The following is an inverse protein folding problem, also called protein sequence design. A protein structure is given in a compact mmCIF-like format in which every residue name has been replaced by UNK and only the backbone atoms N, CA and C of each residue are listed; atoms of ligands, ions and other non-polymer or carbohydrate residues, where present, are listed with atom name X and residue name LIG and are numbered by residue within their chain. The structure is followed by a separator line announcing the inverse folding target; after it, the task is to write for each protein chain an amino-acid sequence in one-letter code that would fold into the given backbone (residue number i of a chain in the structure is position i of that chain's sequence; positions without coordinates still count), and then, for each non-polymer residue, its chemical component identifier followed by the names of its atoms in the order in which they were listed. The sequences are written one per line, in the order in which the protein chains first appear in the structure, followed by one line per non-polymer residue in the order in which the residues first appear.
data_IF_784462893352
#
_entry.id   IF_784462893352
#
_cell.length_a   1.000
_cell.length_b   1.000
_cell.length_c   1.000
_cell.angle_alpha   90.00
_cell.angle_beta   90.00
_cell.angle_gamma   90.00
#
_symmetry.space_group_name_H-M   'P 1'
#
loop_
_entity.id
_entity.type
_entity.pdbx_description
1 polymer ?
#
# COMPACT_ATOMS: atom_id res chain seq x y z
N UNK A 1 -4.35 -7.14 -22.31
CA UNK A 1 -3.88 -5.68 -21.50
C UNK A 1 -3.80 -6.19 -19.94
N UNK A 2 -2.67 -5.07 -19.13
CA UNK A 2 -2.73 -5.03 -18.06
C UNK A 2 -3.44 -4.25 -17.22
N UNK A 3 -4.05 -3.12 -17.80
CA UNK A 3 -4.79 -1.67 -17.22
C UNK A 3 -5.83 -2.58 -16.29
N UNK A 4 -6.63 -3.91 -16.30
CA UNK A 4 -7.18 -4.14 -15.65
C UNK A 4 -6.41 -5.06 -13.76
N UNK A 5 -4.87 -4.72 -14.08
CA UNK A 5 -4.23 -5.32 -13.11
C UNK A 5 -3.91 -4.38 -12.06
N UNK A 6 -3.72 -3.24 -12.89
CA UNK A 6 -3.21 -1.72 -12.37
C UNK A 6 -4.23 -1.38 -11.09
N UNK A 7 -3.36 -1.42 -9.98
CA UNK A 7 -4.19 -0.01 -9.27
C UNK A 7 -4.61 1.47 -9.34
N UNK A 8 -5.61 1.31 -9.20
CA UNK A 8 -5.87 3.08 -9.68
C UNK A 8 -5.80 4.06 -9.19
N UNK A 9 -4.88 4.40 -8.80
CA UNK A 9 -4.26 5.33 -8.05
C UNK A 9 -2.32 5.14 -7.95
N UNK A 10 -1.54 5.93 -7.63
CA UNK A 10 -0.28 5.94 -7.45
C UNK A 10 0.71 6.23 -6.09
N UNK A 11 1.60 5.42 -5.98
CA UNK A 11 2.36 5.71 -4.81
C UNK A 11 3.11 7.11 -5.41
N UNK A 12 2.98 7.99 -4.24
CA UNK A 12 3.40 9.68 -4.25
C UNK A 12 5.18 9.60 -3.85
N UNK A 13 6.08 9.83 -4.43
CA UNK A 13 7.24 9.98 -4.26
C UNK A 13 7.09 10.90 -2.74
N UNK A 14 7.61 10.35 -1.32
CA UNK A 14 7.68 10.94 -0.37
C UNK A 14 9.02 10.90 0.40
N UNK A 15 10.23 11.59 0.57
CA UNK A 15 11.05 12.16 1.25
C UNK A 15 11.46 11.10 2.56
N UNK A 16 9.90 11.33 3.34
CA UNK A 16 10.60 10.97 4.54
C UNK A 16 10.68 9.00 4.79
N UNK A 17 10.58 8.71 3.69
CA UNK A 17 10.41 6.96 3.34
C UNK A 17 11.92 6.75 3.69
N UNK A 18 12.74 7.51 3.03
CA UNK A 18 14.22 7.88 2.73
C UNK A 18 14.90 7.55 4.43
N UNK A 19 14.19 9.09 4.53
CA UNK A 19 14.67 9.14 6.38
C UNK A 19 14.59 7.79 7.49
N UNK A 20 13.05 7.39 6.84
CA UNK A 20 13.30 6.38 8.21
C UNK A 20 13.61 5.24 7.56
N UNK A 21 14.40 4.70 6.46
CA UNK A 21 15.60 3.60 6.31
C UNK A 21 17.09 3.88 6.69
N UNK A 22 17.28 5.43 6.51
CA UNK A 22 18.49 5.68 7.41
C UNK A 22 18.28 5.84 8.94
N UNK A 23 16.97 5.89 9.21
CA UNK A 23 17.24 5.46 11.23
C UNK A 23 17.05 3.59 11.33
N UNK A 24 16.11 2.95 10.17
CA UNK A 24 16.32 1.78 10.74
C UNK A 24 15.04 1.21 10.75
N UNK A 25 14.01 2.17 10.94
CA UNK A 25 12.65 2.39 11.03
C UNK A 25 11.62 2.24 9.72
N UNK A 26 10.44 1.44 10.21
CA UNK A 26 9.60 1.65 9.55
C UNK A 26 8.81 3.04 9.26
N UNK A 27 8.28 3.60 8.16
CA UNK A 27 8.03 5.05 7.49
C UNK A 27 7.02 5.40 8.49
N UNK A 28 6.36 4.41 8.67
CA UNK A 28 4.71 4.66 9.86
C UNK A 28 5.04 5.04 11.44
N UNK A 29 7.00 4.68 11.64
CA UNK A 29 6.79 4.65 13.02
C UNK A 29 7.81 5.61 13.23
N UNK A 30 8.43 6.16 11.99
CA UNK A 30 8.70 7.97 12.08
C UNK A 30 7.65 9.09 11.51
N UNK A 31 6.43 8.51 10.64
CA UNK A 31 5.56 9.64 11.05
C UNK A 31 4.22 8.87 10.20
N UNK A 32 3.62 8.76 10.88
CA UNK A 32 1.81 8.31 10.62
C UNK A 32 1.42 8.92 9.22
N UNK A 33 1.26 9.96 8.86
CA UNK A 33 0.90 11.07 8.56
C UNK A 33 1.50 11.22 6.95
N UNK A 34 2.35 10.63 6.79
CA UNK A 34 3.25 10.95 5.34
C UNK A 34 2.09 10.32 4.45
N UNK A 35 2.67 11.19 3.22
CA UNK A 35 1.67 10.65 1.75
C UNK A 35 1.90 8.67 1.45
N UNK A 36 3.19 8.82 1.69
CA UNK A 36 3.70 7.37 1.11
C UNK A 36 2.75 6.18 1.77
N UNK A 37 3.09 6.54 3.44
CA UNK A 37 1.76 5.39 4.69
C UNK A 37 0.56 5.77 4.03
N UNK A 38 -0.06 6.89 3.63
CA UNK A 38 -1.38 6.12 3.40
C UNK A 38 -1.44 6.01 2.32
N UNK A 39 -0.78 5.80 1.29
CA UNK A 39 -1.13 5.13 -0.08
C UNK A 39 -0.57 4.12 0.17
N UNK A 40 0.43 3.38 0.94
CA UNK A 40 0.70 1.86 0.96
C UNK A 40 -0.68 1.50 2.14
N UNK A 41 -1.35 1.79 2.54
CA UNK A 41 -2.34 1.58 3.79
C UNK A 41 -3.53 1.46 3.06
N UNK A 42 -3.68 2.38 1.55
CA UNK A 42 -5.07 2.03 1.01
C UNK A 42 -4.37 0.98 -0.11
N UNK A 43 -3.60 0.86 -0.66
CA UNK A 43 -3.28 -0.23 -1.50
C UNK A 43 -3.29 -1.40 -0.45
N UNK A 44 -3.08 -2.09 0.51
CA UNK A 44 -3.28 -2.65 1.47
C UNK A 44 -4.37 -3.19 1.05
N UNK A 45 -4.98 -2.26 1.80
CA UNK A 45 -6.99 -2.40 1.88
C UNK A 45 -7.70 -3.38 0.31
N UNK A 46 -7.55 -2.25 -0.62
CA UNK A 46 -7.42 -2.64 -1.58
C UNK A 46 -7.44 -3.86 -2.05
N UNK A 47 -5.94 -4.38 -1.56
CA UNK A 47 -5.28 -5.95 -2.09
C UNK A 47 -5.93 -6.57 -0.95
N UNK A 48 -6.23 -6.46 0.11
CA UNK A 48 -6.67 -7.14 0.89
C UNK A 48 -8.61 -7.66 0.29
N UNK A 49 -8.90 -6.58 0.19
CA UNK A 49 -10.06 -7.07 -0.43
C UNK A 49 -10.48 -7.67 -1.60
N UNK A 50 -9.64 -7.67 -2.32
CA UNK A 50 -9.68 -8.32 -3.77
C UNK A 50 -8.75 -10.15 -3.19
N UNK A 51 -7.81 -10.08 -2.07
CA UNK A 51 -7.28 -11.63 -2.28
C UNK A 51 -8.89 -12.16 -1.43
N UNK A 52 -9.57 -11.28 -0.68
CA UNK A 52 -10.88 -11.83 0.25
C UNK A 52 -12.07 -12.39 -0.92
N UNK A 53 -12.37 -11.55 -1.64
CA UNK A 53 -13.12 -12.09 -2.81
C UNK A 53 -12.71 -13.31 -3.78
N UNK A 54 -11.36 -13.23 -4.16
CA UNK A 54 -10.43 -14.69 -4.30
C UNK A 54 -10.98 -15.77 -3.59
N UNK A 55 -11.04 -15.41 -1.89
CA UNK A 55 -10.96 -16.58 -1.50
C UNK A 55 -12.67 -17.10 -1.32
N UNK A 56 -13.49 -16.25 -1.71
CA UNK A 56 -14.80 -16.69 -1.02
C UNK A 56 -15.58 -17.68 -2.34
N UNK A 57 -14.69 -17.15 -3.89
CA UNK A 57 -15.19 -17.72 -4.99
C UNK A 57 -14.99 -19.32 -5.12
N UNK A 58 -13.47 -19.63 -4.47
CA UNK A 58 -12.63 -20.66 -4.31
C UNK A 58 -13.44 -22.08 -3.49
N UNK A 59 -14.44 -21.14 -2.53
CA UNK A 59 -15.06 -22.30 -1.44
C UNK A 59 -16.29 -22.01 -1.79
N UNK A 60 -17.04 -21.85 -2.61
CA UNK A 60 -18.32 -21.64 -2.87
C UNK A 60 -18.87 -23.16 -4.22
#
# INVERSE_FOLDING_TARGET
TYRESLWQFAIPVDTKFRDASQGGITPSALDSETHGVRAYSHLLDDLMSRVGMVKERQHG
#
